data_IF_612808844361
#
_entry.id   IF_612808844361
#
_cell.length_a   1.000
_cell.length_b   1.000
_cell.length_c   1.000
_cell.angle_alpha   90.00
_cell.angle_beta   90.00
_cell.angle_gamma   90.00
#
_symmetry.space_group_name_H-M   'P 1'
#
loop_
_entity.id
_entity.type
_entity.pdbx_description
1 polymer ?
#
# COMPACT_ATOMS: atom_id res chain seq x y z
N UNK A 1 -21.63 -29.41 -35.58
CA UNK A 1 -22.23 -28.29 -34.96
C UNK A 1 -21.82 -28.25 -33.75
N UNK A 2 -21.49 -29.19 -32.67
CA UNK A 2 -21.58 -29.26 -31.43
C UNK A 2 -19.93 -28.41 -31.48
N UNK A 3 -19.25 -28.64 -31.87
CA UNK A 3 -17.74 -27.84 -31.96
C UNK A 3 -17.61 -26.65 -32.15
N UNK A 4 -18.68 -26.34 -32.84
CA UNK A 4 -18.77 -24.61 -32.74
C UNK A 4 -19.06 -23.81 -31.49
N UNK A 5 -19.96 -24.70 -30.85
CA UNK A 5 -21.14 -23.80 -29.96
C UNK A 5 -20.39 -23.86 -27.93
N UNK A 6 -19.31 -25.04 -28.00
CA UNK A 6 -18.79 -25.01 -26.68
C UNK A 6 -17.80 -23.69 -26.61
N UNK A 7 -16.83 -22.94 -27.62
CA UNK A 7 -16.05 -21.66 -27.51
C UNK A 7 -17.02 -20.53 -27.49
N UNK A 8 -18.27 -20.39 -28.11
CA UNK A 8 -19.23 -19.62 -28.30
C UNK A 8 -19.73 -19.58 -26.40
N UNK A 9 -19.84 -20.77 -25.76
CA UNK A 9 -20.61 -20.74 -24.52
C UNK A 9 -19.36 -19.90 -23.36
N UNK A 10 -18.25 -19.89 -23.74
CA UNK A 10 -16.94 -20.04 -23.09
C UNK A 10 -16.81 -18.08 -22.65
N UNK A 11 -16.96 -17.62 -24.07
CA UNK A 11 -16.70 -16.30 -24.17
C UNK A 11 -17.62 -15.75 -23.22
N UNK A 12 -18.56 -15.71 -22.84
CA UNK A 12 -18.94 -14.50 -22.26
C UNK A 12 -18.80 -14.92 -20.57
N UNK A 13 -18.18 -16.32 -20.18
CA UNK A 13 -17.71 -16.35 -18.67
C UNK A 13 -16.09 -15.92 -18.44
N UNK A 14 -15.17 -15.60 -19.44
CA UNK A 14 -13.90 -15.08 -19.62
C UNK A 14 -14.16 -13.60 -19.48
N UNK A 15 -15.08 -13.02 -20.61
CA UNK A 15 -15.19 -11.39 -20.09
C UNK A 15 -15.26 -11.21 -18.76
N UNK A 16 -16.93 -11.86 -18.20
CA UNK A 16 -16.94 -11.66 -16.95
C UNK A 16 -15.71 -11.46 -15.97
N UNK A 17 -14.30 -12.43 -15.66
CA UNK A 17 -13.63 -12.23 -15.41
C UNK A 17 -12.26 -11.35 -15.58
N UNK A 18 -12.59 -10.93 -16.39
CA UNK A 18 -11.44 -9.67 -16.75
C UNK A 18 -11.78 -8.29 -16.28
N UNK A 19 -12.72 -8.03 -15.69
CA UNK A 19 -13.64 -6.70 -15.50
C UNK A 19 -14.42 -6.66 -14.00
N UNK A 20 -13.76 -7.76 -13.15
CA UNK A 20 -14.80 -7.56 -11.68
C UNK A 20 -13.22 -7.79 -11.06
N UNK A 21 -12.94 -7.12 -10.35
CA UNK A 21 -12.67 -7.17 -8.81
C UNK A 21 -10.56 -7.31 -9.38
N UNK A 22 -10.19 -5.90 -9.39
CA UNK A 22 -9.17 -5.11 -8.69
C UNK A 22 -8.62 -3.57 -8.79
N UNK A 23 -9.25 -2.78 -8.93
CA UNK A 23 -9.24 -1.52 -9.32
C UNK A 23 -10.54 -0.59 -8.76
N UNK A 24 -9.75 0.36 -7.88
CA UNK A 24 -10.24 1.14 -7.23
C UNK A 24 -11.82 0.93 -6.46
N UNK A 25 -11.47 0.50 -5.16
CA UNK A 25 -12.47 0.88 -4.22
C UNK A 25 -12.53 3.02 -4.39
N UNK A 26 -13.65 3.31 -4.48
CA UNK A 26 -13.47 4.69 -3.75
C UNK A 26 -12.90 4.71 -2.05
N UNK A 27 -12.20 5.94 -1.70
CA UNK A 27 -11.86 6.43 -0.63
C UNK A 27 -12.82 6.72 -0.21
N UNK A 28 -13.40 6.49 0.98
CA UNK A 28 -14.12 6.51 2.13
C UNK A 28 -13.60 7.36 3.20
N UNK A 29 -14.13 8.37 3.92
CA UNK A 29 -13.25 8.73 4.95
C UNK A 29 -13.80 7.46 6.14
N UNK A 30 -14.32 7.08 6.16
CA UNK A 30 -14.02 5.59 7.12
C UNK A 30 -13.04 4.65 7.27
N UNK A 31 -12.28 4.82 6.38
CA UNK A 31 -11.72 3.95 5.58
C UNK A 31 -10.14 4.46 6.19
N UNK A 32 -9.68 5.79 7.20
CA UNK A 32 -8.88 6.33 7.64
C UNK A 32 -9.18 6.69 8.89
N UNK A 33 -10.64 6.82 9.20
CA UNK A 33 -11.24 7.05 11.19
C UNK A 33 -11.32 6.08 11.63
N UNK A 34 -10.30 5.01 11.72
CA UNK A 34 -10.43 4.10 12.50
C UNK A 34 -10.30 4.34 14.06
N UNK A 35 -11.09 4.33 14.81
CA UNK A 35 -10.95 4.62 16.89
C UNK A 35 -9.69 4.45 16.72
N UNK A 36 -9.42 5.08 17.78
CA UNK A 36 -8.00 5.05 18.06
C UNK A 36 -7.67 3.63 18.21
N UNK A 37 -6.66 3.24 17.92
CA UNK A 37 -6.57 1.71 17.94
C UNK A 37 -5.91 1.85 19.52
N UNK A 38 -6.70 0.29 19.90
CA UNK A 38 -6.14 -0.16 21.24
C UNK A 38 -4.70 0.38 21.65
N UNK A 39 -4.35 0.51 22.63
CA UNK A 39 -2.41 1.24 22.50
C UNK A 39 -1.75 0.44 21.70
N UNK A 40 -1.25 0.59 20.39
CA UNK A 40 -0.36 0.39 19.86
C UNK A 40 0.51 -0.04 21.33
N UNK A 41 0.91 -1.41 21.24
CA UNK A 41 2.16 -1.93 22.67
C UNK A 41 3.33 -0.82 21.74
N UNK A 42 4.24 -0.21 22.38
CA UNK A 42 5.02 0.61 22.21
C UNK A 42 5.99 -0.84 22.11
N UNK A 43 6.46 -1.46 20.94
CA UNK A 43 6.86 -2.17 20.56
C UNK A 43 8.34 -1.70 20.29
N UNK A 44 9.02 -1.50 20.76
CA UNK A 44 10.16 -0.73 20.62
C UNK A 44 10.62 -1.10 19.35
N UNK A 45 10.97 0.39 18.50
CA UNK A 45 11.69 0.07 17.31
C UNK A 45 13.02 -0.74 17.54
N UNK A 46 12.65 -2.21 16.82
CA UNK A 46 13.89 -2.96 17.11
C UNK A 46 13.72 -4.32 16.68
N UNK A 47 14.33 -4.16 15.14
CA UNK A 47 13.86 -5.35 14.26
C UNK A 47 12.70 -4.68 13.21
N UNK A 48 12.93 -3.94 12.30
CA UNK A 48 12.07 -3.90 10.61
C UNK A 48 10.80 -5.39 10.96
N UNK A 49 9.71 -4.89 11.06
CA UNK A 49 8.69 -5.99 10.31
C UNK A 49 8.83 -5.78 9.13
N UNK A 50 8.82 -7.08 8.04
CA UNK A 50 8.70 -6.90 6.22
C UNK A 50 7.15 -5.91 6.38
N UNK A 51 6.57 -5.82 7.27
CA UNK A 51 5.33 -4.98 7.28
C UNK A 51 5.55 -3.48 7.85
N UNK A 52 6.61 -3.23 8.24
CA UNK A 52 6.75 -1.46 8.08
C UNK A 52 6.15 -0.92 7.43
N UNK A 53 5.13 0.03 7.41
CA UNK A 53 5.02 0.80 7.02
C UNK A 53 5.95 1.78 6.32
N UNK A 54 6.49 2.22 7.57
CA UNK A 54 8.16 3.52 7.25
C UNK A 54 8.53 3.22 5.81
N UNK A 55 9.29 2.05 6.28
CA UNK A 55 9.88 1.08 4.63
C UNK A 55 9.52 1.75 3.41
N UNK A 56 8.25 1.32 3.41
CA UNK A 56 7.52 1.50 1.91
C UNK A 56 7.01 2.88 1.40
N UNK A 57 6.29 3.83 2.57
CA UNK A 57 5.62 4.82 2.43
C UNK A 57 6.42 6.03 2.72
N UNK A 58 7.32 5.98 3.94
CA UNK A 58 8.23 7.18 4.47
C UNK A 58 9.65 7.36 3.87
N UNK A 59 10.23 5.92 3.56
CA UNK A 59 11.83 5.83 3.98
C UNK A 59 11.82 6.06 2.23
N UNK A 60 11.88 6.45 1.33
CA UNK A 60 11.83 6.91 -0.01
C UNK A 60 12.48 8.55 -0.13
N UNK A 61 11.12 9.02 0.89
CA UNK A 61 11.58 10.89 0.82
C UNK A 61 12.39 10.96 2.14
N UNK A 62 12.40 10.02 4.05
CA UNK A 62 13.01 10.72 4.47
C UNK A 62 13.99 9.67 5.13
N UNK A 63 14.18 8.96 4.24
CA UNK A 63 15.42 7.91 4.56
C UNK A 63 15.36 6.61 5.29
N UNK A 64 15.96 5.92 5.89
CA UNK A 64 15.68 4.76 6.76
C UNK A 64 15.86 5.03 8.25
N UNK A 65 16.25 5.89 8.33
CA UNK A 65 16.73 6.36 9.97
C UNK A 65 15.69 8.08 10.08
N UNK A 66 14.90 8.32 9.13
CA UNK A 66 14.23 9.79 9.04
C UNK A 66 15.35 11.10 9.04
N UNK A 67 16.48 10.74 8.52
CA UNK A 67 17.11 11.93 8.29
C UNK A 67 17.37 13.09 7.18
N UNK A 68 16.15 12.37 6.57
CA UNK A 68 16.06 13.19 5.00
C UNK A 68 16.89 12.82 3.79
N UNK A 69 17.75 11.56 4.03
CA UNK A 69 18.78 11.23 3.41
C UNK A 69 18.14 10.04 2.31
N UNK A 70 16.75 10.05 1.99
CA UNK A 70 16.22 8.66 0.44
C UNK A 70 16.23 9.40 -0.19
N UNK A 71 16.39 8.46 -1.19
CA UNK A 71 16.75 8.69 -2.42
C UNK A 71 15.76 10.16 -2.75
N UNK A 72 14.83 10.70 -2.96
CA UNK A 72 13.97 11.39 -2.93
C UNK A 72 14.72 12.66 -1.72
N UNK A 73 15.12 12.32 -1.09
CA UNK A 73 15.52 13.39 0.49
C UNK A 73 16.56 14.50 -0.10
N UNK A 74 17.32 14.30 -0.60
CA UNK A 74 18.35 15.11 -0.47
C UNK A 74 17.88 16.16 -1.77
N UNK A 75 17.02 15.85 -3.03
CA UNK A 75 16.66 17.07 -3.94
C UNK A 75 15.51 17.66 -3.36
N UNK A 76 14.64 17.02 -2.80
CA UNK A 76 13.45 17.93 -2.13
C UNK A 76 14.01 18.62 -1.01
N UNK A 77 15.35 18.24 -0.40
CA UNK A 77 15.27 18.89 1.36
C UNK A 77 14.40 18.19 2.20
N UNK A 78 13.89 17.53 1.99
CA UNK A 78 13.14 17.05 3.41
C UNK A 78 13.81 17.01 4.49
N UNK A 79 12.45 17.39 5.74
CA UNK A 79 12.98 17.63 6.83
C UNK A 79 13.72 16.51 7.49
N UNK A 80 14.29 16.31 8.90
CA UNK A 80 14.59 15.48 9.16
C UNK A 80 13.75 14.78 10.36
N UNK A 81 13.55 13.88 10.95
CA UNK A 81 12.22 12.85 11.68
C UNK A 81 13.20 12.40 12.69
N UNK A 82 14.27 12.30 12.71
CA UNK A 82 15.38 11.65 13.79
C UNK A 82 15.46 12.23 15.20
N UNK A 83 14.48 13.74 15.15
CA UNK A 83 14.38 14.31 16.84
C UNK A 83 13.21 14.07 16.75
N UNK A 84 11.96 13.94 16.40
CA UNK A 84 10.79 13.91 16.76
C UNK A 84 10.08 13.00 17.44
N UNK A 85 11.00 12.17 17.54
CA UNK A 85 10.57 10.81 18.49
C UNK A 85 10.34 10.85 20.21
#
# INVERSE_FOLDING_TARGET
>A
MTRLALPLALLPLILSACSKDRSSREWSPQDHDQPASAPVATANAGAGSPNDPYRSACAPCHGTDGKGDGPMGRSLRVADLSSVA
#
